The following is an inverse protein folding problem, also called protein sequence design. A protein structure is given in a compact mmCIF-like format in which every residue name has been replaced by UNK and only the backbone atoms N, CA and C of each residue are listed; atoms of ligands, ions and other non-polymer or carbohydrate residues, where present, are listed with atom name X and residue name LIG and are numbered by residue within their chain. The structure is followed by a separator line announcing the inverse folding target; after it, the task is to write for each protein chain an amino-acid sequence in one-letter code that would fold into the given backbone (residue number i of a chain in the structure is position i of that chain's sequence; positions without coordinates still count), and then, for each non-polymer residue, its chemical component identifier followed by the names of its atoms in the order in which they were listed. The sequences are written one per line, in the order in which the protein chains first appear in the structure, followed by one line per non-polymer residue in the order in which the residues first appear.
data_IF_126684182721
#
_entry.id   IF_126684182721
#
_cell.length_a   1.000
_cell.length_b   1.000
_cell.length_c   1.000
_cell.angle_alpha   90.00
_cell.angle_beta   90.00
_cell.angle_gamma   90.00
#
_symmetry.space_group_name_H-M   'P 1'
#
loop_
_entity.id
_entity.type
_entity.pdbx_description
1 polymer ?
#
# COMPACT_ATOMS: atom_id res chain seq x y z
N UNK A 1 26.29 -27.55 0.98
CA UNK A 1 24.94 -26.45 0.93
C UNK A 1 25.20 -25.13 0.37
N UNK A 2 24.53 -24.84 -1.25
CA UNK A 2 25.05 -23.59 -1.90
C UNK A 2 24.04 -22.75 -1.27
N UNK A 3 24.20 -21.59 0.22
CA UNK A 3 23.75 -20.89 0.65
C UNK A 3 23.12 -19.89 -1.15
N UNK A 4 21.54 -19.99 -1.22
CA UNK A 4 20.47 -19.52 -2.17
C UNK A 4 20.38 -17.77 -1.19
N UNK A 5 21.12 -17.28 -1.80
CA UNK A 5 21.05 -15.74 -1.77
C UNK A 5 19.70 -15.17 -2.13
N UNK A 6 19.21 -14.82 -1.43
CA UNK A 6 17.35 -14.91 -0.93
C UNK A 6 17.51 -13.27 -1.94
N UNK A 7 16.88 -13.32 -3.05
CA UNK A 7 17.10 -11.66 -3.56
C UNK A 7 15.60 -11.25 -2.68
N UNK A 8 16.40 -9.35 -2.61
CA UNK A 8 15.43 -9.06 -1.48
C UNK A 8 14.67 -8.61 -2.74
N UNK A 9 13.05 -8.10 -2.43
CA UNK A 9 12.15 -7.74 -3.65
C UNK A 9 11.28 -6.40 -2.74
N UNK A 10 11.51 -5.68 -3.80
CA UNK A 10 10.73 -4.54 -3.25
C UNK A 10 9.32 -3.99 -4.04
N UNK A 11 7.96 -3.61 -3.67
CA UNK A 11 7.26 -3.45 -4.46
C UNK A 11 6.02 -2.30 -3.73
N UNK A 12 5.43 -1.47 -4.68
CA UNK A 12 4.75 -0.37 -4.57
C UNK A 12 3.21 -1.03 -4.94
N UNK A 13 2.58 -0.24 -4.11
CA UNK A 13 1.28 -0.34 -4.80
C UNK A 13 -0.02 0.98 -4.04
N UNK A 14 -0.64 1.78 -4.79
CA UNK A 14 -1.59 2.46 -4.43
C UNK A 14 -3.04 1.99 -4.82
N UNK A 15 -3.51 2.42 -3.67
CA UNK A 15 -5.19 2.13 -3.57
C UNK A 15 -5.95 2.53 -3.09
N UNK A 16 -7.27 2.47 -3.37
CA UNK A 16 -8.74 3.61 -2.76
C UNK A 16 -9.22 2.61 -2.03
N UNK A 17 -9.14 3.38 -0.64
CA UNK A 17 -9.84 2.78 0.64
C UNK A 17 -11.23 3.53 0.71
N UNK A 18 -12.08 1.64 0.19
CA UNK A 18 -13.76 2.55 -0.07
C UNK A 18 -14.43 2.34 0.97
N UNK A 19 -14.19 1.48 2.25
CA UNK A 19 -14.20 1.24 3.47
C UNK A 19 -14.39 2.59 4.29
N UNK A 20 -13.44 3.44 3.72
CA UNK A 20 -13.06 4.36 4.48
C UNK A 20 -13.67 5.80 3.87
N UNK A 21 -14.72 5.83 3.20
CA UNK A 21 -15.79 7.60 2.55
C UNK A 21 -15.79 7.88 4.12
N UNK A 22 -15.59 9.00 3.37
CA UNK A 22 -15.48 10.36 4.41
C UNK A 22 -17.16 10.48 4.61
N UNK A 23 -17.70 11.71 5.51
CA UNK A 23 -18.96 11.71 5.08
C UNK A 23 -19.63 13.08 3.74
N UNK A 24 -17.82 13.64 3.50
CA UNK A 24 -17.89 14.47 2.15
C UNK A 24 -17.95 13.74 0.84
N UNK A 25 -18.09 12.51 0.90
CA UNK A 25 -18.10 11.16 -0.30
C UNK A 25 -16.91 10.93 -1.01
N UNK A 26 -15.73 11.25 -0.40
CA UNK A 26 -14.38 11.54 -0.64
C UNK A 26 -13.67 9.86 0.14
N UNK A 27 -13.12 9.49 -0.71
CA UNK A 27 -12.10 8.15 -0.10
C UNK A 27 -10.55 8.48 -0.08
N UNK A 28 -10.11 7.55 0.89
CA UNK A 28 -8.50 7.57 0.95
C UNK A 28 -7.41 6.86 -0.26
N UNK A 29 -6.51 7.56 -0.56
CA UNK A 29 -5.34 6.81 -1.41
C UNK A 29 -4.65 6.57 -0.32
N UNK A 30 -4.78 5.31 -0.18
CA UNK A 30 -3.71 4.47 0.51
C UNK A 30 -2.54 4.14 -0.10
N UNK A 31 -1.07 3.98 0.60
CA UNK A 31 -0.10 2.96 0.06
C UNK A 31 0.28 2.03 0.59
N UNK A 32 0.61 1.26 -0.36
CA UNK A 32 1.35 -0.11 0.34
C UNK A 32 3.00 -0.38 -0.22
N UNK A 33 3.72 -0.80 0.89
CA UNK A 33 4.91 -1.07 0.56
C UNK A 33 5.67 -2.60 1.04
N UNK A 34 5.58 -3.17 0.21
CA UNK A 34 6.25 -5.11 0.28
C UNK A 34 7.36 -4.67 0.13
N UNK A 35 8.75 -5.21 1.13
CA UNK A 35 10.00 -5.64 1.02
C UNK A 35 9.91 -7.19 1.48
N UNK A 36 10.19 -7.68 0.85
CA UNK A 36 10.54 -9.51 0.32
C UNK A 36 8.76 -9.66 0.93
N UNK A 37 8.55 -10.31 2.19
CA UNK A 37 7.02 -10.79 2.60
C UNK A 37 6.89 -9.83 3.87
N UNK A 38 7.04 -8.55 4.11
CA UNK A 38 6.90 -7.55 4.91
C UNK A 38 6.10 -6.24 4.66
N UNK A 39 5.40 -6.18 4.91
CA UNK A 39 4.49 -5.00 4.32
C UNK A 39 4.22 -3.92 5.49
N UNK A 40 4.04 -2.58 4.86
CA UNK A 40 3.74 -1.44 5.19
C UNK A 40 2.97 -0.80 4.98
N UNK A 41 1.92 0.09 5.53
CA UNK A 41 0.80 0.64 4.86
C UNK A 41 0.97 2.04 5.12
N UNK A 42 0.35 3.31 4.59
CA UNK A 42 0.75 4.60 4.82
C UNK A 42 -0.45 5.04 4.12
N UNK A 43 -0.90 6.48 4.84
CA UNK A 43 -1.96 7.22 3.97
C UNK A 43 -1.21 7.79 3.02
N UNK A 44 -1.75 8.49 2.05
CA UNK A 44 -1.52 9.74 1.18
C UNK A 44 -1.39 10.79 1.36
N UNK A 45 -2.43 11.23 1.93
CA UNK A 45 -3.07 12.51 2.72
C UNK A 45 -3.79 12.66 1.77
N UNK A 46 -4.16 12.19 0.88
CA UNK A 46 -4.98 12.45 -0.66
C UNK A 46 -6.26 11.80 -0.48
N UNK A 47 -7.11 12.33 -0.85
CA UNK A 47 -8.58 11.77 -0.98
C UNK A 47 -8.90 11.78 -2.42
N UNK A 48 -10.00 10.87 -3.33
CA UNK A 48 -10.45 11.13 -4.41
C UNK A 48 -11.87 10.82 -4.24
N UNK A 49 -12.69 11.48 -5.43
CA UNK A 49 -13.92 10.77 -5.32
C UNK A 49 -13.83 9.35 -6.71
N UNK A 50 -15.55 8.36 -6.01
CA UNK A 50 -15.02 7.15 -7.04
C UNK A 50 -15.72 7.26 -8.19
#
# INVERSE_FOLDING_TARGET
MKQLSKRSTFAVLFYINKSKQKKSGLCPIMGRITIDTGVAQFSAKADVNL
#
